data_IF_403525202609
#
_entry.id   IF_403525202609
#
_cell.length_a   1.000
_cell.length_b   1.000
_cell.length_c   1.000
_cell.angle_alpha   90.00
_cell.angle_beta   90.00
_cell.angle_gamma   90.00
#
_symmetry.space_group_name_H-M   'P 1'
#
loop_
_entity.id
_entity.type
_entity.pdbx_description
1 polymer ?
#
# COMPACT_ATOMS: atom_id res chain seq x y z
N UNK A 1 -14.36 -13.89 -11.56
CA UNK A 1 -13.11 -13.01 -11.11
C UNK A 1 -12.22 -14.25 -10.40
N UNK A 2 -11.30 -14.79 -11.04
CA UNK A 2 -10.01 -15.15 -9.96
C UNK A 2 -9.96 -14.48 -9.23
N UNK A 3 -10.02 -15.35 -7.58
CA UNK A 3 -9.73 -14.54 -6.20
C UNK A 3 -8.34 -13.63 -6.20
N UNK A 4 -8.02 -13.23 -7.29
CA UNK A 4 -6.58 -12.69 -7.46
C UNK A 4 -5.99 -11.21 -7.11
N UNK A 5 -5.88 -11.20 -5.55
CA UNK A 5 -5.48 -10.16 -4.77
C UNK A 5 -6.57 -9.27 -4.89
N UNK A 6 -6.89 -8.89 -4.03
CA UNK A 6 -7.66 -7.87 -3.30
C UNK A 6 -6.47 -6.38 -3.36
N UNK A 7 -5.54 -6.39 -4.36
CA UNK A 7 -4.67 -4.80 -4.62
C UNK A 7 -5.18 -3.47 -5.11
N UNK A 8 -6.55 -3.74 -5.31
CA UNK A 8 -7.60 -2.49 -5.54
C UNK A 8 -8.23 -1.96 -3.86
N UNK A 9 -7.46 -1.02 -3.51
CA UNK A 9 -8.80 -0.28 -2.45
C UNK A 9 -8.37 1.26 -2.45
N UNK A 10 -9.69 1.30 -1.89
CA UNK A 10 -9.58 3.27 -1.82
C UNK A 10 -9.16 3.45 -0.52
N UNK A 11 -8.40 4.38 -0.15
CA UNK A 11 -7.83 4.80 1.29
C UNK A 11 -7.64 6.21 1.01
N UNK A 12 -7.84 7.19 2.40
CA UNK A 12 -7.86 8.85 2.26
C UNK A 12 -6.60 9.30 2.12
N UNK A 13 -6.25 10.59 1.79
CA UNK A 13 -5.29 11.05 1.63
C UNK A 13 -5.67 12.72 2.04
N UNK A 14 -5.39 12.91 3.15
CA UNK A 14 -5.58 13.84 4.06
C UNK A 14 -3.68 14.64 4.59
N UNK A 15 -4.33 15.89 5.19
CA UNK A 15 -2.86 16.53 5.89
C UNK A 15 -3.09 15.94 7.05
N UNK A 16 -3.85 15.32 7.80
CA UNK A 16 -3.42 14.99 9.13
C UNK A 16 -4.04 13.20 9.20
N UNK A 17 -3.64 12.98 10.40
CA UNK A 17 -3.89 11.37 10.53
C UNK A 17 -5.45 11.25 10.97
N UNK A 18 -5.87 12.37 11.60
CA UNK A 18 -7.68 12.25 12.18
C UNK A 18 -8.37 12.76 10.99
N UNK A 19 -7.88 13.80 10.01
CA UNK A 19 -8.78 13.73 8.82
C UNK A 19 -8.58 12.25 7.76
N UNK A 20 -7.72 12.42 7.56
CA UNK A 20 -8.33 10.54 7.34
C UNK A 20 -8.35 9.53 7.96
N UNK A 21 -9.05 9.31 9.08
CA UNK A 21 -9.60 8.50 10.09
C UNK A 21 -11.12 8.91 9.77
N UNK A 22 -11.24 10.44 10.00
CA UNK A 22 -12.60 10.83 9.60
C UNK A 22 -13.39 10.53 7.89
N UNK A 23 -12.62 10.74 7.33
CA UNK A 23 -12.78 10.29 5.64
C UNK A 23 -12.90 9.00 5.88
N UNK A 24 -11.83 7.69 6.59
CA UNK A 24 -12.26 6.14 6.52
C UNK A 24 -13.39 5.96 7.01
N UNK A 25 -13.76 6.43 8.51
CA UNK A 25 -15.13 6.55 8.38
C UNK A 25 -16.83 6.48 8.01
N UNK A 26 -16.45 7.20 6.88
CA UNK A 26 -17.60 7.25 6.16
C UNK A 26 -17.61 6.40 4.86
N UNK A 27 -16.17 5.77 4.42
CA UNK A 27 -16.03 5.38 3.60
C UNK A 27 -16.21 3.76 3.41
N UNK A 28 -15.57 3.47 5.24
CA UNK A 28 -15.65 2.36 5.51
C UNK A 28 -16.84 1.13 5.38
N UNK A 29 -17.50 0.37 4.65
CA UNK A 29 -18.75 -0.62 5.02
C UNK A 29 -18.62 -1.24 3.41
N UNK A 30 -19.93 -2.05 4.12
CA UNK A 30 -20.57 -3.11 2.60
C UNK A 30 -21.02 -2.18 2.09
N UNK A 31 -20.77 -2.83 0.54
CA UNK A 31 -21.13 -1.94 -0.95
C UNK A 31 -21.73 -3.80 -1.27
N UNK A 32 -23.20 -3.30 -1.97
CA UNK A 32 -23.77 -4.49 -2.70
C UNK A 32 -23.12 -4.98 -4.00
N UNK A 33 -22.06 -3.44 -4.59
CA UNK A 33 -22.20 -3.55 -6.02
C UNK A 33 -20.60 -4.35 -5.73
N UNK A 34 -20.46 -4.20 -4.64
CA UNK A 34 -19.02 -5.17 -4.11
C UNK A 34 -18.82 -6.26 -2.75
N UNK A 35 -19.70 -7.23 -3.09
CA UNK A 35 -20.56 -7.91 -1.67
C UNK A 35 -19.62 -8.88 -1.71
N UNK A 36 -18.89 -9.19 -2.37
CA UNK A 36 -17.69 -10.37 -2.58
C UNK A 36 -16.56 -9.97 -1.28
N UNK A 37 -15.85 -9.11 -1.77
CA UNK A 37 -14.76 -8.32 -0.95
C UNK A 37 -15.52 -7.12 0.61
N UNK A 38 -16.43 -6.18 0.06
CA UNK A 38 -16.72 -5.69 1.33
C UNK A 38 -17.28 -6.74 2.44
N UNK A 39 -18.33 -7.48 2.29
CA UNK A 39 -18.51 -8.36 3.21
C UNK A 39 -17.52 -9.05 4.15
N UNK A 40 -16.21 -9.36 3.50
CA UNK A 40 -15.46 -10.03 4.32
C UNK A 40 -14.45 -9.47 4.92
N UNK A 41 -14.42 -8.20 4.23
CA UNK A 41 -13.66 -6.90 4.85
C UNK A 41 -14.53 -6.52 6.22
N UNK A 42 -15.86 -6.37 6.27
CA UNK A 42 -16.41 -6.11 7.48
C UNK A 42 -16.33 -6.43 8.86
N UNK A 43 -15.48 -7.50 8.98
CA UNK A 43 -15.34 -7.85 10.09
C UNK A 43 -13.58 -7.28 10.92
N UNK A 44 -13.24 -6.77 9.94
CA UNK A 44 -11.86 -5.92 10.26
C UNK A 44 -12.72 -4.31 10.74
N UNK A 45 -13.89 -3.90 10.50
CA UNK A 45 -14.44 -2.24 11.10
C UNK A 45 -14.88 -2.50 12.11
N UNK A 46 -14.12 -2.21 13.24
CA UNK A 46 -14.31 -1.85 14.44
C UNK A 46 -15.86 -0.95 14.97
N UNK A 47 -16.51 -1.75 15.80
CA UNK A 47 -17.84 -0.78 16.50
C UNK A 47 -17.44 -0.18 16.76
N UNK A 48 -18.22 0.98 16.58
CA UNK A 48 -18.24 2.86 16.61
C UNK A 48 -17.02 3.22 15.79
N UNK A 49 -16.53 2.63 14.66
CA UNK A 49 -15.85 3.69 14.18
C UNK A 49 -14.37 3.30 14.39
N UNK A 50 -13.31 3.99 13.47
CA UNK A 50 -12.02 4.17 13.55
C UNK A 50 -11.78 5.19 13.91
N UNK A 51 -12.72 6.35 14.64
CA UNK A 51 -11.95 7.60 14.95
C UNK A 51 -11.48 7.15 16.86
N UNK A 52 -12.13 6.01 17.14
CA UNK A 52 -11.98 6.30 18.70
C UNK A 52 -10.42 5.24 18.53
N UNK A 53 -9.63 5.28 17.79
CA UNK A 53 -8.26 4.89 17.95
C UNK A 53 -7.23 6.35 17.65
N UNK A 54 -7.83 7.38 17.51
CA UNK A 54 -7.24 8.38 17.46
C UNK A 54 -7.02 8.85 19.25
N UNK A 55 -5.38 8.36 19.64
CA UNK A 55 -5.14 8.62 20.61
C UNK A 55 -3.45 9.14 20.51
N UNK A 56 -3.53 10.10 21.29
CA UNK A 56 -1.87 10.73 21.61
C UNK A 56 -1.14 9.55 21.95
N UNK A 57 -1.30 9.15 22.88
CA UNK A 57 -0.11 7.91 23.13
C UNK A 57 -0.69 6.89 23.34
N UNK A 58 -0.83 6.40 21.63
CA UNK A 58 -1.55 5.12 21.16
C UNK A 58 -0.18 4.15 20.85
N UNK A 59 1.15 4.86 21.14
CA UNK A 59 2.57 4.04 20.74
C UNK A 59 2.82 3.54 22.28
N UNK A 60 2.38 3.72 23.01
CA UNK A 60 2.81 3.00 24.79
C UNK A 60 2.48 1.91 24.62
N UNK A 61 3.24 1.09 24.68
CA UNK A 61 3.17 -0.50 24.64
C UNK A 61 3.12 -1.39 23.32
N UNK A 62 3.21 -0.63 22.26
CA UNK A 62 3.13 -1.18 21.41
C UNK A 62 4.72 -1.88 20.96
N UNK A 63 4.71 -2.95 20.29
CA UNK A 63 5.71 -3.73 19.66
C UNK A 63 6.08 -3.51 18.04
N UNK A 64 6.74 -2.45 17.80
CA UNK A 64 7.17 -2.08 16.57
C UNK A 64 8.61 -2.46 15.50
N UNK A 65 8.25 -3.49 14.23
CA UNK A 65 9.31 -3.95 13.73
C UNK A 65 9.91 -3.12 13.23
N UNK A 66 11.32 -2.94 13.11
CA UNK A 66 12.07 -1.86 12.16
C UNK A 66 13.24 -2.56 11.49
N UNK A 67 12.28 -2.49 10.18
CA UNK A 67 12.62 -3.31 9.23
C UNK A 67 13.58 -2.45 8.41
N UNK A 68 15.47 -2.83 8.26
CA UNK A 68 16.26 -2.11 8.34
C UNK A 68 16.52 -2.32 6.01
N UNK A 69 16.97 -3.76 6.54
CA UNK A 69 17.15 -4.23 4.71
C UNK A 69 15.71 -4.55 4.20
N UNK A 70 16.07 -4.23 3.10
CA UNK A 70 16.83 -3.44 2.37
C UNK A 70 16.01 -1.58 2.50
N UNK A 71 15.35 -1.34 3.30
CA UNK A 71 14.74 -0.17 2.69
C UNK A 71 15.82 1.04 3.90
N UNK A 72 16.39 0.91 4.79
CA UNK A 72 17.17 1.70 5.52
C UNK A 72 18.59 1.86 4.48
N UNK A 73 18.84 0.28 4.42
CA UNK A 73 20.37 0.29 4.11
C UNK A 73 20.65 1.05 2.78
N UNK A 74 19.77 1.28 1.88
CA UNK A 74 19.55 1.73 0.76
C UNK A 74 19.90 3.15 0.77
N UNK A 75 19.70 4.03 1.93
CA UNK A 75 19.67 4.94 2.08
C UNK A 75 21.37 5.65 2.90
N UNK A 76 22.31 4.68 2.64
CA UNK A 76 23.94 5.05 3.61
C UNK A 76 24.14 6.49 4.14
N UNK A 77 24.12 6.64 4.89
CA UNK A 77 24.36 8.20 5.55
C UNK A 77 23.26 9.36 5.24
N UNK A 78 22.82 9.39 4.50
CA UNK A 78 21.67 10.27 3.97
C UNK A 78 20.76 11.16 5.23
N UNK A 79 20.32 12.15 5.20
CA UNK A 79 19.32 13.36 6.12
C UNK A 79 18.45 12.08 5.99
N UNK A 80 17.80 11.66 5.48
CA UNK A 80 16.60 10.53 5.41
C UNK A 80 16.64 9.87 6.17
N UNK A 81 18.08 8.99 6.78
CA UNK A 81 18.13 7.11 7.17
C UNK A 81 18.74 8.36 8.47
N UNK A 82 19.27 9.37 9.10
CA UNK A 82 19.58 10.23 10.21
C UNK A 82 18.34 10.73 10.88
N UNK A 83 17.45 10.91 9.82
CA UNK A 83 15.92 11.65 10.89
C UNK A 83 15.31 10.41 11.19
N UNK A 84 14.99 9.10 10.25
CA UNK A 84 14.65 8.29 10.65
C UNK A 84 14.80 7.61 11.66
N UNK A 85 17.00 7.50 12.36
CA UNK A 85 17.17 7.39 13.45
C UNK A 85 16.04 7.75 14.68
N UNK A 86 16.22 8.81 14.01
CA UNK A 86 15.79 10.28 15.57
C UNK A 86 14.14 9.93 15.82
N UNK A 87 13.58 9.45 14.62
CA UNK A 87 11.72 9.17 14.94
C UNK A 87 11.98 7.98 15.61
N UNK A 88 12.99 6.44 15.31
CA UNK A 88 12.82 5.15 16.09
C UNK A 88 12.88 5.63 17.64
N UNK A 89 13.96 6.85 17.72
CA UNK A 89 14.02 7.54 19.42
C UNK A 89 12.49 7.89 20.18
N UNK A 90 12.12 9.31 19.19
CA UNK A 90 10.55 9.18 19.58
C UNK A 90 9.61 8.46 19.90
N UNK A 91 9.52 7.36 18.68
CA UNK A 91 8.95 5.96 19.29
C UNK A 91 9.37 5.18 20.22
N UNK A 92 10.35 5.46 20.56
CA UNK A 92 11.11 5.13 22.47
C UNK A 92 10.83 4.99 23.24
N UNK A 93 10.99 6.93 23.62
CA UNK A 93 10.45 7.88 24.02
C UNK A 93 9.14 7.72 24.50
N UNK A 94 8.02 7.41 23.41
CA UNK A 94 6.54 7.63 23.84
C UNK A 94 5.98 6.19 24.35
N UNK A 95 7.51 5.20 24.55
CA UNK A 95 6.77 4.13 25.27
C UNK A 95 6.59 2.62 24.30
N UNK A 96 7.24 3.01 22.75
CA UNK A 96 7.12 1.97 21.54
C UNK A 96 8.39 0.55 22.09
N UNK A 97 8.29 -0.24 22.13
CA UNK A 97 8.99 -1.36 22.33
C UNK A 97 9.41 -1.60 20.42
N UNK A 98 10.67 -1.30 20.25
CA UNK A 98 11.08 -1.48 19.27
C UNK A 98 11.96 -2.38 18.98
N UNK A 99 11.60 -3.66 17.87
CA UNK A 99 12.23 -4.75 17.96
C UNK A 99 13.16 -4.59 16.14
N UNK A 100 14.36 -4.89 16.63
CA UNK A 100 15.58 -4.60 15.57
C UNK A 100 15.89 -6.15 14.92
N UNK A 101 16.85 -5.98 13.70
CA UNK A 101 17.25 -7.34 13.38
C UNK A 101 16.24 -8.32 12.71
N UNK A 102 15.35 -7.72 12.51
CA UNK A 102 14.13 -8.56 11.85
C UNK A 102 14.17 -8.65 9.91
N UNK A 103 14.03 -9.37 9.29
CA UNK A 103 14.04 -9.34 8.24
C UNK A 103 12.68 -10.45 7.36
N UNK A 104 12.11 -9.90 5.87
CA UNK A 104 11.25 -10.35 5.28
C UNK A 104 11.80 -11.55 4.48
N UNK A 105 11.83 -12.54 4.59
CA UNK A 105 12.15 -13.39 3.77
C UNK A 105 11.68 -12.93 1.75
N UNK A 106 12.45 -13.58 1.26
CA UNK A 106 12.30 -13.41 -0.16
C UNK A 106 11.62 -11.95 -0.74
N UNK A 107 12.60 -11.22 0.23
CA UNK A 107 12.12 -9.67 0.17
C UNK A 107 12.47 -8.84 -1.43
N UNK A 108 13.75 -9.87 -2.07
CA UNK A 108 14.39 -9.44 -3.45
C UNK A 108 13.45 -9.56 -4.32
N UNK A 109 12.80 -10.74 -4.28
CA UNK A 109 11.53 -11.14 -4.99
C UNK A 109 10.25 -10.35 -4.89
N UNK A 110 9.89 -10.42 -3.80
CA UNK A 110 8.71 -9.61 -3.39
C UNK A 110 8.62 -7.88 -4.14
N UNK A 111 10.00 -7.63 -4.05
CA UNK A 111 10.17 -5.86 -4.32
C UNK A 111 10.21 -5.69 -5.79
N UNK A 112 10.37 -7.26 -6.58
CA UNK A 112 10.55 -6.97 -8.16
C UNK A 112 9.39 -8.23 -8.60
N UNK A 113 8.28 -6.83 -9.36
CA UNK A 113 6.95 -7.41 -9.91
C UNK A 113 6.80 -8.56 -11.09
N UNK A 114 8.23 -8.50 -11.48
CA UNK A 114 8.93 -9.42 -12.95
C UNK A 114 9.41 -10.84 -12.25
N UNK A 115 9.62 -11.16 -11.23
CA UNK A 115 10.10 -12.39 -10.54
C UNK A 115 8.91 -12.38 -9.67
N UNK A 116 8.09 -12.27 -8.50
CA UNK A 116 6.81 -12.31 -7.91
C UNK A 116 5.83 -13.03 -9.02
N UNK A 117 5.72 -12.13 -9.84
CA UNK A 117 4.78 -12.51 -10.80
C UNK A 117 3.63 -11.59 -10.80
N UNK A 118 3.82 -10.82 -10.47
CA UNK A 118 2.90 -9.32 -9.58
C UNK A 118 2.24 -9.28 -11.02
N UNK A 119 3.07 -8.24 -11.76
CA UNK A 119 2.64 -7.63 -13.13
C UNK A 119 1.87 -8.68 -14.04
N UNK A 120 2.49 -9.79 -14.23
CA UNK A 120 1.43 -10.71 -14.97
C UNK A 120 0.38 -11.00 -14.59
N UNK A 121 -0.18 -10.95 -12.90
CA UNK A 121 -1.31 -10.70 -12.57
C UNK A 121 -2.30 -9.92 -12.99
N UNK A 122 -1.30 -8.39 -12.20
CA UNK A 122 -1.89 -7.60 -12.75
C UNK A 122 -2.42 -6.83 -14.29
N UNK A 123 -1.59 -7.22 -15.19
CA UNK A 123 -2.32 -6.81 -16.50
C UNK A 123 -3.38 -8.32 -17.01
N UNK A 124 -3.33 -9.07 -16.36
CA UNK A 124 -4.50 -9.92 -16.56
C UNK A 124 -5.79 -9.76 -16.02
N UNK A 125 -5.52 -9.34 -14.79
CA UNK A 125 -6.95 -8.81 -14.57
C UNK A 125 -7.52 -7.79 -14.93
N UNK A 126 -6.32 -6.27 -15.12
CA UNK A 126 -7.00 -5.11 -15.80
C UNK A 126 -7.62 -5.33 -16.70
N UNK A 127 -7.02 -5.84 -18.24
CA UNK A 127 -7.77 -6.37 -19.24
C UNK A 127 -9.40 -6.79 -18.91
N UNK A 128 -9.81 -7.70 -18.29
CA UNK A 128 -11.02 -7.80 -17.57
C UNK A 128 -11.70 -7.25 -16.85
N UNK A 129 -10.91 -6.44 -16.15
CA UNK A 129 -11.96 -5.09 -15.04
C UNK A 129 -11.83 -3.99 -15.62
N UNK A 130 -11.03 -3.37 -16.62
CA UNK A 130 -11.27 -2.68 -17.72
C UNK A 130 -12.29 -2.75 -18.40
N UNK A 131 -12.64 -3.71 -19.46
CA UNK A 131 -13.42 -3.99 -20.09
C UNK A 131 -14.54 -4.17 -19.40
N UNK A 132 -14.85 -4.82 -18.72
CA UNK A 132 -16.23 -5.06 -17.64
C UNK A 132 -16.89 -3.87 -16.69
N UNK A 133 -15.59 -3.17 -16.88
CA UNK A 133 -15.82 -1.09 -16.02
C UNK A 133 -16.48 -0.42 -17.14
N UNK A 134 -15.86 -0.71 -18.49
CA UNK A 134 -16.40 0.23 -19.81
C UNK A 134 -17.31 0.17 -20.18
N UNK A 135 -17.83 -1.40 -20.28
CA UNK A 135 -19.44 -1.76 -20.69
C UNK A 135 -20.56 -1.41 -20.03
N UNK A 136 -20.01 -1.06 -18.71
CA UNK A 136 -21.77 -0.44 -18.14
C UNK A 136 -21.48 1.07 -18.08
N UNK A 137 -20.50 1.46 -18.50
CA UNK A 137 -20.45 3.37 -18.42
C UNK A 137 -22.05 3.96 -19.05
N UNK A 138 -23.01 4.56 -18.98
CA UNK A 138 -23.85 4.94 -20.14
C UNK A 138 -23.85 5.69 -21.01
N UNK A 139 -22.51 6.48 -21.19
CA UNK A 139 -21.96 7.44 -22.25
C UNK A 139 -20.40 7.24 -22.27
N UNK A 140 -19.51 6.78 -23.22
CA UNK A 140 -18.47 6.25 -23.59
C UNK A 140 -18.17 6.24 -24.88
N UNK A 141 -16.90 7.24 -25.41
CA UNK A 141 -16.57 6.93 -26.92
C UNK A 141 -15.55 5.09 -27.07
N UNK A 142 -15.14 4.55 -26.11
CA UNK A 142 -14.38 3.37 -25.58
C UNK A 142 -15.33 2.47 -25.03
N UNK A 143 -15.65 1.25 -25.76
CA UNK A 143 -16.28 -0.20 -24.62
C UNK A 143 -15.27 -1.08 -24.14
N UNK A 144 -14.09 -1.00 -24.37
CA UNK A 144 -12.80 -1.62 -24.51
C UNK A 144 -11.75 -1.57 -24.32
N UNK A 145 -10.77 -2.27 -23.82
CA UNK A 145 -9.27 -1.78 -23.72
C UNK A 145 -8.69 -2.06 -25.36
N UNK A 146 -9.17 -2.97 -26.13
CA UNK A 146 -9.21 -2.68 -27.59
C UNK A 146 -9.49 -1.12 -28.48
N UNK A 147 -10.05 -0.67 -27.60
CA UNK A 147 -10.84 0.66 -28.39
C UNK A 147 -9.93 1.87 -27.50
N UNK A 148 -9.72 1.75 -26.63
CA UNK A 148 -9.10 2.72 -25.85
C UNK A 148 -7.78 2.77 -26.68
N UNK A 149 -7.22 1.52 -26.91
CA UNK A 149 -5.55 1.60 -28.08
C UNK A 149 -6.25 2.19 -29.29
N UNK A 150 -7.09 2.12 -29.64
CA UNK A 150 -7.21 2.46 -31.03
C UNK A 150 -7.63 3.92 -30.65
N UNK A 151 -8.36 4.25 -30.06
CA UNK A 151 -8.55 5.33 -29.68
C UNK A 151 -7.03 6.51 -29.81
N UNK A 152 -5.98 5.89 -29.08
CA UNK A 152 -4.99 6.96 -28.81
C UNK A 152 -4.12 6.61 -29.65
N UNK A 153 -4.39 5.89 -30.85
CA UNK A 153 -3.38 5.54 -31.97
C UNK A 153 -4.05 6.59 -33.53
N UNK A 154 -5.42 7.03 -32.73
CA UNK A 154 -6.02 7.65 -33.72
C UNK A 154 -5.91 9.57 -33.07
N UNK A 155 -5.56 9.16 -31.79
CA UNK A 155 -5.57 10.92 -30.81
C UNK A 155 -3.96 11.49 -31.00
N UNK A 156 -2.77 10.55 -31.57
CA UNK A 156 -1.68 10.42 -30.91
C UNK A 156 -1.16 11.62 -30.21
N UNK A 157 -1.10 12.98 -31.25
CA UNK A 157 -0.62 14.11 -30.53
C UNK A 157 -1.77 14.44 -29.30
N UNK A 158 -2.35 13.99 -28.89
CA UNK A 158 -3.64 14.28 -28.26
C UNK A 158 -3.05 13.62 -26.93
N UNK A 159 -3.04 12.14 -26.87
CA UNK A 159 -2.73 11.25 -25.78
C UNK A 159 -0.85 11.21 -25.76
N UNK A 160 -0.11 12.12 -26.55
CA UNK A 160 1.12 11.64 -26.83
C UNK A 160 1.85 10.66 -26.92
N UNK A 161 1.66 9.60 -27.71
CA UNK A 161 1.52 8.07 -27.62
C UNK A 161 3.13 8.30 -28.31
N UNK A 162 3.97 9.19 -28.55
CA UNK A 162 5.37 9.12 -29.42
C UNK A 162 6.32 9.41 -28.30
N UNK A 163 5.76 10.19 -27.18
CA UNK A 163 6.78 10.45 -26.32
C UNK A 163 6.48 9.37 -24.70
N UNK A 164 4.85 8.82 -24.42
CA UNK A 164 5.12 7.80 -23.30
C UNK A 164 4.37 6.42 -23.83
N UNK A 165 4.13 5.87 -24.90
CA UNK A 165 3.20 5.18 -25.09
C UNK A 165 2.29 4.20 -24.95
N UNK A 166 1.81 3.01 -25.35
CA UNK A 166 0.84 2.49 -24.53
C UNK A 166 1.38 1.02 -24.42
N UNK A 167 2.59 0.63 -24.18
CA UNK A 167 3.19 -1.14 -24.42
C UNK A 167 2.24 -1.86 -23.36
N UNK A 168 2.10 -1.04 -21.90
CA UNK A 168 1.13 -2.22 -20.80
C UNK A 168 -0.19 -2.17 -21.70
N UNK A 169 -0.76 -1.28 -22.03
CA UNK A 169 -1.94 -1.44 -22.70
C UNK A 169 -2.47 -2.65 -23.60
N UNK A 170 -1.32 -2.39 -24.80
CA UNK A 170 -0.69 -3.09 -25.89
C UNK A 170 -0.80 -5.01 -24.78
N UNK A 171 0.02 -5.01 -23.99
CA UNK A 171 0.84 -6.41 -23.51
C UNK A 171 -0.63 -6.48 -22.21
N UNK A 172 -1.06 -5.93 -22.14
CA UNK A 172 -2.34 -6.78 -21.18
C UNK A 172 -3.16 -7.27 -22.10
N UNK A 173 -3.72 -6.30 -23.29
CA UNK A 173 -4.63 -6.84 -24.56
C UNK A 173 -4.34 -7.86 -25.00
N UNK A 174 -2.96 -8.01 -25.31
CA UNK A 174 -2.23 -9.50 -26.09
C UNK A 174 -2.16 -10.85 -25.26
N UNK A 175 -2.65 -10.36 -23.80
CA UNK A 175 -2.10 -11.50 -23.00
C UNK A 175 -3.86 -12.27 -23.29
N UNK A 176 -3.31 -13.57 -23.40
CA UNK A 176 -4.43 -15.06 -23.81
C UNK A 176 -4.51 -14.99 -21.99
N UNK A 177 -5.81 -15.48 -21.99
CA UNK A 177 -6.25 -16.36 -20.87
C UNK A 177 -5.94 -17.66 -20.55
N UNK A 178 -4.35 -17.72 -19.76
CA UNK A 178 -4.22 -19.02 -19.27
C UNK A 178 -4.59 -18.45 -17.66
N UNK A 179 -5.80 -19.30 -17.07
CA UNK A 179 -6.25 -18.93 -15.78
C UNK A 179 -5.34 -19.75 -15.23
N UNK A 180 -4.60 -20.89 -15.35
CA UNK A 180 -4.04 -21.80 -14.73
C UNK A 180 -2.75 -21.37 -14.35
N UNK A 181 -1.85 -20.95 -15.20
CA UNK A 181 -0.71 -20.10 -15.27
C UNK A 181 -0.95 -18.90 -13.86
N UNK A 182 -2.35 -18.05 -14.12
CA UNK A 182 -2.28 -17.00 -13.04
C UNK A 182 -2.57 -17.43 -11.77
N UNK A 183 -3.64 -18.76 -11.50
CA UNK A 183 -4.00 -19.32 -10.19
C UNK A 183 -2.18 -19.91 -9.94
N UNK A 184 -1.13 -20.49 -10.51
CA UNK A 184 -0.15 -20.72 -10.36
C UNK A 184 0.74 -19.27 -9.07
N UNK A 185 0.58 -18.27 -10.14
CA UNK A 185 1.32 -17.46 -9.61
C UNK A 185 0.49 -17.03 -8.66
N UNK A 186 -0.65 -16.34 -8.61
CA UNK A 186 -1.25 -16.21 -7.15
C UNK A 186 -1.17 -17.09 -5.76
N UNK A 187 -1.03 -18.16 -5.94
CA UNK A 187 -0.66 -19.55 -4.76
C UNK A 187 0.49 -19.09 -4.69
N UNK A 188 2.01 -18.81 -5.47
CA UNK A 188 3.15 -18.13 -5.29
C UNK A 188 3.39 -17.26 -4.38
N UNK A 189 2.58 -15.83 -4.60
CA UNK A 189 2.17 -14.54 -3.88
C UNK A 189 2.07 -14.50 -2.79
N UNK A 190 0.59 -15.16 -3.14
CA UNK A 190 0.63 -16.35 -1.39
C UNK A 190 1.40 -16.66 -0.05
N UNK A 191 2.68 -17.51 -0.69
CA UNK A 191 3.56 -18.11 -0.49
C UNK A 191 4.29 -17.12 0.27
N UNK A 192 5.05 -16.23 -0.51
CA UNK A 192 6.00 -15.04 -0.34
C UNK A 192 5.47 -14.07 0.61
N UNK A 193 4.27 -14.32 0.73
CA UNK A 193 3.08 -13.45 1.55
C UNK A 193 3.61 -14.05 3.14
N UNK A 194 3.23 -15.64 3.35
CA UNK A 194 2.88 -16.11 4.22
C UNK A 194 4.84 -16.32 4.66
N UNK A 195 5.48 -17.05 3.87
CA UNK A 195 6.90 -17.28 4.69
C UNK A 195 7.61 -15.36 4.54
N UNK A 196 7.20 -14.89 4.19
CA UNK A 196 7.79 -13.11 4.05
C UNK A 196 7.03 -12.50 5.25
N UNK A 197 6.34 -11.91 5.10
CA UNK A 197 5.64 -10.57 6.00
C UNK A 197 5.05 -11.08 7.20
N UNK A 198 3.81 -12.06 6.76
CA UNK A 198 3.45 -12.53 7.86
C UNK A 198 4.35 -13.64 9.46
N UNK A 199 4.66 -14.52 8.43
CA UNK A 199 5.84 -14.76 9.11
C UNK A 199 6.73 -13.95 10.12
N UNK A 200 7.08 -13.29 9.81
CA UNK A 200 8.05 -12.01 10.35
C UNK A 200 7.09 -11.25 11.64
N UNK A 201 5.77 -10.75 11.12
CA UNK A 201 5.44 -10.20 12.28
C UNK A 201 4.65 -11.16 12.92
N UNK A 202 4.14 -12.01 12.95
CA UNK A 202 3.79 -13.47 13.90
C UNK A 202 5.02 -13.99 14.86
N UNK A 203 5.86 -14.26 14.12
CA UNK A 203 7.18 -14.79 14.99
C UNK A 203 8.16 -13.39 16.41
N UNK A 204 7.78 -12.58 15.68
CA UNK A 204 8.55 -11.47 16.55
C UNK A 204 7.05 -10.95 17.05
N UNK A 205 6.07 -11.27 17.22
CA UNK A 205 4.88 -10.58 17.98
C UNK A 205 4.43 -9.53 18.00
N UNK A 206 5.01 -8.49 16.41
CA UNK A 206 4.57 -7.58 16.13
C UNK A 206 3.58 -6.66 15.99
N UNK A 207 3.29 -5.45 16.76
CA UNK A 207 1.72 -4.70 16.27
C UNK A 207 2.14 -3.99 14.42
N UNK A 208 3.24 -3.44 14.61
CA UNK A 208 3.38 -2.84 13.06
C UNK A 208 4.87 -3.45 13.07
N UNK A 209 5.10 -3.19 11.61
CA UNK A 209 6.73 -2.53 10.59
C UNK A 209 6.90 -1.67 10.84
N UNK A 210 7.79 -0.78 10.80
CA UNK A 210 8.16 0.33 10.05
C UNK A 210 9.23 0.99 9.26
N UNK A 211 8.97 1.58 8.14
CA UNK A 211 10.11 1.95 7.61
C UNK A 211 10.22 3.76 6.52
N UNK A 212 10.98 3.83 6.55
CA UNK A 212 11.09 4.77 5.49
C UNK A 212 10.91 5.32 4.25
N UNK A 213 9.80 6.00 4.15
CA UNK A 213 9.07 6.48 2.04
C UNK A 213 8.44 5.61 1.88
N UNK A 214 8.45 4.64 1.01
CA UNK A 214 7.41 4.26 0.18
C UNK A 214 7.80 2.77 -0.40
N UNK A 215 9.31 2.44 -0.06
CA UNK A 215 9.75 1.52 -0.52
C UNK A 215 9.18 0.04 -0.15
N UNK A 216 8.97 0.22 0.95
CA UNK A 216 8.30 -1.44 1.50
C UNK A 216 6.90 -1.49 0.68
N UNK A 217 5.92 -0.54 -0.34
CA UNK A 217 4.52 -0.54 -0.50
C UNK A 217 4.02 -2.09 -1.34
N UNK A 218 5.22 -2.42 -2.24
CA UNK A 218 4.80 -3.74 -2.64
C UNK A 218 5.05 -5.00 -1.65
N UNK A 219 5.81 -4.79 -0.91
CA UNK A 219 5.10 -6.11 0.56
C UNK A 219 3.49 -6.25 0.72
N UNK A 220 3.25 -4.79 1.00
CA UNK A 220 1.43 -4.15 1.41
C UNK A 220 1.00 -4.54 0.68
N UNK A 221 1.20 -4.41 -1.06
CA UNK A 221 0.04 -4.34 -1.75
C UNK A 221 -0.28 -5.54 -2.75
N UNK A 222 0.82 -6.96 -2.59
CA UNK A 222 0.92 -8.48 -2.33
C UNK A 222 -0.04 -9.11 -1.93
N UNK A 223 0.45 -8.84 -0.34
CA UNK A 223 -0.43 -9.52 0.89
C UNK A 223 -1.74 -8.83 1.05
N UNK A 224 -2.48 -7.49 0.53
CA UNK A 224 -3.01 -7.05 0.59
C UNK A 224 -3.52 -6.15 2.27
N UNK A 225 -2.44 -6.14 2.76
CA UNK A 225 -1.82 -5.32 4.36
C UNK A 225 -2.67 -3.72 4.35
N UNK A 226 -2.71 -3.25 5.50
CA UNK A 226 -3.25 -2.26 5.36
C UNK A 226 -1.71 -1.60 5.98
N UNK A 227 -1.31 -0.44 5.42
CA UNK A 227 -0.45 0.18 5.62
C UNK A 227 -0.63 2.03 5.89
N UNK A 228 -0.07 3.15 7.03
CA UNK A 228 -0.11 4.20 6.96
C UNK A 228 1.30 4.75 6.35
N UNK A 229 1.55 5.93 5.85
CA UNK A 229 2.09 6.87 6.01
C UNK A 229 1.86 8.32 6.78
N UNK A 230 2.81 8.66 7.03
CA UNK A 230 3.00 9.97 8.36
C UNK A 230 4.32 10.64 7.72
N UNK A 231 3.44 11.81 7.16
CA UNK A 231 4.94 12.85 7.17
C UNK A 231 6.23 12.81 8.47
N UNK A 232 7.21 12.72 7.25
CA UNK A 232 8.38 12.53 9.06
C UNK A 232 9.39 13.32 8.21
N UNK A 233 9.45 14.04 7.50
CA UNK A 233 10.58 15.27 7.34
C UNK A 233 10.98 15.65 5.73
N UNK A 234 12.03 16.34 5.55
CA UNK A 234 12.45 16.38 4.55
C UNK A 234 13.95 15.83 4.06
N UNK A 235 14.04 16.01 3.40
CA UNK A 235 15.45 15.73 2.54
C UNK A 235 16.25 16.80 2.87
N UNK A 236 17.70 16.91 2.42
CA UNK A 236 18.74 17.85 2.21
C UNK A 236 17.97 19.38 0.82
N UNK A 237 17.04 18.67 0.00
CA UNK A 237 16.82 19.24 -1.08
C UNK A 237 15.41 19.76 -1.09
N UNK A 238 14.77 19.68 0.53
CA UNK A 238 13.49 20.41 0.51
C UNK A 238 12.38 19.17 0.34
N UNK A 239 12.31 17.84 -0.16
CA UNK A 239 12.04 17.02 -0.68
C UNK A 239 10.80 15.87 0.46
N UNK A 240 9.91 15.79 0.93
CA UNK A 240 9.13 15.50 1.61
C UNK A 240 9.14 14.10 1.48
N UNK A 241 9.47 13.07 2.81
CA UNK A 241 9.78 11.74 2.99
C UNK A 241 8.41 11.50 4.03
N UNK A 242 7.74 10.05 4.03
CA UNK A 242 7.15 9.54 4.99
C UNK A 242 7.92 8.46 6.18
N UNK A 243 7.07 8.57 7.32
CA UNK A 243 7.40 7.08 7.73
C UNK A 243 6.24 6.30 7.65
N UNK A 244 6.13 5.07 7.07
CA UNK A 244 5.20 3.96 6.69
C UNK A 244 5.41 2.97 8.16
N UNK A 245 3.88 3.49 8.09
CA UNK A 245 3.82 2.12 9.44
C UNK A 245 2.75 1.02 8.83
N UNK A 246 2.99 -0.31 8.94
CA UNK A 246 2.55 -1.50 8.68
C UNK A 246 1.89 -2.65 9.12
N UNK A 247 1.02 -2.92 8.50
CA UNK A 247 0.57 -4.17 9.86
C UNK A 247 -0.45 -5.71 9.24
N UNK A 248 -0.60 -6.35 9.85
CA UNK A 248 -1.05 -7.47 9.66
C UNK A 248 -2.76 -7.30 8.84
N UNK A 249 -3.58 -8.05 7.93
CA UNK A 249 -5.09 -7.41 7.98
C UNK A 249 -5.70 -7.17 9.08
N UNK A 250 -6.24 -6.07 9.32
CA UNK A 250 -7.19 -5.89 10.26
C UNK A 250 -6.91 -5.04 11.31
N UNK A 251 -5.67 -4.98 10.96
CA UNK A 251 -4.00 -4.06 12.20
C UNK A 251 -4.62 -2.19 11.81
N UNK A 252 -5.75 -2.01 11.41
CA UNK A 252 -6.14 -0.40 10.81
C UNK A 252 -6.00 0.25 12.16
N UNK A 253 -6.72 -0.11 13.71
CA UNK A 253 -7.02 0.49 14.44
C UNK A 253 -5.53 0.30 15.37
N UNK A 254 -4.79 -0.18 15.16
CA UNK A 254 -3.39 -0.14 15.68
C UNK A 254 -2.27 0.50 15.12
N UNK A 255 -2.65 0.45 13.64
CA UNK A 255 -1.67 1.62 13.01
C UNK A 255 -2.11 3.13 12.96
N UNK A 256 -3.61 3.19 13.17
CA UNK A 256 -4.42 4.51 13.96
C UNK A 256 -3.52 4.94 14.93
N UNK A 257 -3.76 4.50 15.85
CA UNK A 257 -2.90 4.68 17.30
C UNK A 257 -1.72 5.17 17.35
N UNK A 258 -0.50 4.13 16.50
CA UNK A 258 0.72 4.20 16.19
C UNK A 258 0.97 5.44 15.50
N UNK A 259 0.09 5.65 14.48
CA UNK A 259 0.42 7.02 13.33
C UNK A 259 0.00 8.35 13.87
N UNK A 260 -1.17 8.32 14.48
CA UNK A 260 -1.65 9.32 15.47
C UNK A 260 -0.34 9.60 16.42
N UNK A 261 -0.24 8.73 17.15
CA UNK A 261 0.47 9.23 18.33
C UNK A 261 1.84 9.67 17.90
N UNK A 262 2.44 9.30 16.52
CA UNK A 262 3.84 9.62 16.05
C UNK A 262 3.63 10.86 15.58
N UNK A 263 2.19 10.96 14.71
CA UNK A 263 2.26 12.78 14.34
C UNK A 263 2.07 13.75 15.27
N UNK A 264 1.46 13.24 16.75
CA UNK A 264 1.26 14.18 17.84
C UNK A 264 2.55 14.86 18.43
N UNK A 265 3.55 13.49 18.53
CA UNK A 265 4.89 13.68 18.96
C UNK A 265 5.45 14.68 18.00
N UNK A 266 5.59 14.65 16.76
CA UNK A 266 6.32 15.41 15.25
C UNK A 266 6.17 16.00 15.40
N UNK A 267 5.03 16.70 14.89
CA UNK A 267 4.67 17.32 13.89
C UNK A 267 5.34 17.89 12.77
N UNK A 268 5.89 17.08 12.19
CA UNK A 268 6.65 17.01 11.35
C UNK A 268 6.08 17.82 9.91
N UNK A 269 4.84 17.76 9.18
CA UNK A 269 4.43 18.43 8.11
C UNK A 269 4.64 19.87 8.45
N UNK A 270 5.09 20.11 6.59
CA UNK A 270 4.89 21.90 6.90
C UNK A 270 4.49 21.81 5.41
N UNK A 271 3.12 23.04 5.19
CA UNK A 271 2.99 23.07 3.99
C UNK A 271 4.03 23.69 2.91
N UNK A 272 3.58 23.25 1.49
CA UNK A 272 4.60 24.00 0.62
C UNK A 272 5.13 25.62 0.47
N UNK A 273 5.85 26.49 0.50
CA UNK A 273 5.90 27.51 0.06
C UNK A 273 4.98 27.57 -0.84
N UNK A 274 5.04 29.37 -0.94
CA UNK A 274 3.85 29.77 -1.13
C UNK A 274 4.81 30.65 -2.72
#
# INVERSE_FOLDING_TARGET
MLGVLELVKVWPICRTVSDCVYVLDVIAGPDIRDEEATSRASRFIPCGGYAQFLNKDGLKGKRIGVVRHPFVSSLHGSFVAKTFERHLEILREKGAVLVENIEISNISEILNPHESGEITVMLSDFKHSINDYLKQLESSPVRSLADIIAFNENNAELEKTDEYGQDGFIKAEGMQGNEEEIKEIVKHLDELCKEGFEKMMEENELDAMVTPGTKAIPVMAIGGYPGITVPAGYDEHGIPFGMLFSGLKGSEPKLIEMAYGFEQATMARKPPPV
#
